data_IF_501637025546
#
_entry.id   IF_501637025546
#
_cell.length_a   1.000
_cell.length_b   1.000
_cell.length_c   1.000
_cell.angle_alpha   90.00
_cell.angle_beta   90.00
_cell.angle_gamma   90.00
#
_symmetry.space_group_name_H-M   'P 1'
#
loop_
_entity.id
_entity.type
_entity.pdbx_description
1 polymer ?
#
# COMPACT_ATOMS: atom_id res chain seq x y z
N UNK A 1 3.80 25.52 -7.39
CA UNK A 1 2.88 23.55 -7.61
C UNK A 1 3.80 22.64 -7.91
N UNK A 2 4.82 22.54 -9.04
CA UNK A 2 5.87 21.48 -8.98
C UNK A 2 6.36 21.01 -7.33
N UNK A 3 7.18 22.34 -7.15
CA UNK A 3 7.74 21.87 -5.88
C UNK A 3 6.85 21.01 -4.94
N UNK A 4 5.97 21.75 -4.65
CA UNK A 4 4.33 21.23 -3.69
C UNK A 4 4.16 19.83 -4.05
N UNK A 5 3.86 19.44 -5.43
CA UNK A 5 3.65 18.04 -5.85
C UNK A 5 4.91 17.20 -5.48
N UNK A 6 6.03 17.51 -5.95
CA UNK A 6 7.44 16.74 -5.69
C UNK A 6 7.48 16.66 -3.78
N UNK A 7 7.02 17.51 -3.33
CA UNK A 7 7.22 16.89 -1.70
C UNK A 7 6.54 16.47 -1.40
N UNK A 8 5.18 16.03 -1.24
CA UNK A 8 4.04 15.08 -1.37
C UNK A 8 4.60 13.72 -2.33
N UNK A 9 5.02 14.00 -2.97
CA UNK A 9 5.48 12.70 -3.58
C UNK A 9 6.35 12.38 -2.90
N UNK A 10 7.72 12.43 -2.25
CA UNK A 10 8.59 12.38 -1.29
C UNK A 10 8.32 11.73 -0.50
N UNK A 11 7.08 12.41 0.18
CA UNK A 11 6.34 11.47 1.73
C UNK A 11 6.03 10.46 1.65
N UNK A 12 5.29 10.45 0.41
CA UNK A 12 4.64 9.12 0.03
C UNK A 12 5.90 7.89 -0.04
N UNK A 13 6.34 8.36 -0.98
CA UNK A 13 7.78 7.44 -1.16
C UNK A 13 8.47 6.97 0.33
N UNK A 14 8.67 7.65 1.53
CA UNK A 14 8.75 7.20 2.03
C UNK A 14 8.30 6.76 3.27
N UNK A 15 7.05 6.94 3.07
CA UNK A 15 6.05 6.39 3.81
C UNK A 15 5.98 4.38 3.19
N UNK A 16 5.84 4.43 1.92
CA UNK A 16 5.90 3.18 1.16
C UNK A 16 7.09 2.46 1.96
N UNK A 17 8.46 3.39 1.53
CA UNK A 17 9.67 2.50 2.07
C UNK A 17 9.43 2.19 3.16
N UNK A 18 9.19 3.04 4.47
CA UNK A 18 8.70 2.39 5.86
C UNK A 18 7.88 1.34 6.38
N UNK A 19 6.61 1.44 5.32
CA UNK A 19 5.50 0.31 5.21
C UNK A 19 6.37 -0.90 4.85
N UNK A 20 7.13 -0.83 3.57
CA UNK A 20 7.69 -2.41 3.18
C UNK A 20 8.83 -2.64 4.12
N UNK A 21 9.26 -1.71 4.88
CA UNK A 21 10.70 -2.33 5.43
C UNK A 21 9.63 -3.05 7.04
N UNK A 22 9.26 -2.48 7.31
CA UNK A 22 8.17 -2.69 8.91
C UNK A 22 7.11 -4.22 8.42
N UNK A 23 6.88 -4.24 6.72
CA UNK A 23 6.12 -5.66 6.70
C UNK A 23 7.54 -6.89 6.69
N UNK A 24 8.85 -6.69 6.00
CA UNK A 24 9.40 -7.39 5.91
C UNK A 24 10.10 -8.14 7.65
N UNK A 25 9.98 -6.85 8.58
CA UNK A 25 10.66 -7.21 9.69
C UNK A 25 9.65 -8.08 10.10
N UNK A 26 8.39 -8.25 10.53
CA UNK A 26 7.69 -8.33 11.08
C UNK A 26 7.06 -10.22 10.61
N UNK A 27 7.45 -10.53 9.08
CA UNK A 27 7.58 -11.63 8.60
C UNK A 27 8.69 -12.26 8.94
N UNK A 28 9.37 -11.86 8.82
CA UNK A 28 10.84 -12.46 9.47
C UNK A 28 11.08 -12.64 10.47
N UNK A 29 10.46 -11.94 11.57
CA UNK A 29 9.99 -12.87 12.85
C UNK A 29 8.96 -13.61 13.35
N UNK A 30 7.96 -13.91 12.65
CA UNK A 30 7.02 -14.58 12.11
C UNK A 30 7.55 -16.01 11.45
N UNK A 31 8.30 -16.13 10.90
CA UNK A 31 9.21 -17.56 10.43
C UNK A 31 10.07 -18.33 10.79
N UNK A 32 10.62 -18.38 12.07
CA UNK A 32 11.54 -18.39 13.15
C UNK A 32 10.50 -20.16 13.80
N UNK A 33 10.48 -20.83 13.02
CA UNK A 33 10.60 -22.17 13.86
C UNK A 33 10.91 -23.35 12.93
N UNK A 34 12.04 -24.39 13.43
CA UNK A 34 11.85 -25.42 12.80
C UNK A 34 11.29 -26.69 13.70
N UNK A 35 11.51 -27.48 12.80
CA UNK A 35 12.16 -29.20 12.32
C UNK A 35 11.55 -29.78 11.71
N UNK A 36 11.39 -30.04 10.36
CA UNK A 36 11.52 -31.27 9.50
C UNK A 36 11.95 -30.30 8.06
N UNK A 37 12.10 -31.82 7.41
CA UNK A 37 11.95 -31.26 5.90
C UNK A 37 11.22 -30.81 5.11
N UNK A 38 9.83 -31.37 5.35
CA UNK A 38 8.61 -30.77 4.63
C UNK A 38 7.82 -29.23 5.55
N UNK A 39 8.51 -29.37 6.27
CA UNK A 39 8.48 -27.90 6.83
C UNK A 39 9.29 -26.52 6.30
N UNK A 40 10.08 -27.05 6.47
CA UNK A 40 10.99 -26.53 5.65
C UNK A 40 11.22 -26.17 3.84
N UNK A 41 10.17 -27.02 3.21
CA UNK A 41 9.61 -27.12 2.16
C UNK A 41 8.84 -25.95 2.10
N UNK A 42 7.58 -26.10 2.93
CA UNK A 42 6.55 -25.12 2.96
C UNK A 42 7.05 -24.26 3.14
N UNK A 43 7.76 -23.69 4.34
CA UNK A 43 8.93 -22.29 4.69
C UNK A 43 9.51 -21.69 3.72
N UNK A 44 10.26 -22.53 2.41
CA UNK A 44 10.59 -21.62 1.44
C UNK A 44 9.14 -21.21 0.42
N UNK A 45 8.07 -22.37 0.32
CA UNK A 45 6.86 -21.94 -0.55
C UNK A 45 6.46 -20.50 0.17
N UNK A 46 6.21 -20.32 1.56
CA UNK A 46 5.86 -19.20 2.21
C UNK A 46 6.84 -18.24 2.02
N UNK A 47 7.69 -17.93 2.06
CA UNK A 47 8.65 -17.31 1.56
C UNK A 47 8.80 -16.69 0.38
N UNK A 48 8.75 -17.53 -0.75
CA UNK A 48 8.12 -17.44 -2.04
C UNK A 48 6.85 -16.47 -2.66
N UNK A 49 5.98 -17.42 -1.66
CA UNK A 49 4.87 -15.97 -1.72
C UNK A 49 4.72 -14.59 -1.39
N UNK A 50 5.57 -14.81 -0.35
CA UNK A 50 5.65 -13.27 0.90
C UNK A 50 6.52 -12.71 -0.27
N UNK A 51 7.35 -13.08 -0.92
CA UNK A 51 8.04 -12.20 -2.05
C UNK A 51 7.56 -11.86 -3.00
N UNK A 52 6.33 -12.82 -3.58
CA UNK A 52 5.88 -12.22 -4.68
C UNK A 52 4.87 -11.31 -4.27
N UNK A 53 3.74 -11.46 -3.04
CA UNK A 53 3.06 -10.61 -2.56
C UNK A 53 3.37 -9.32 -2.49
N UNK A 54 5.11 -9.23 -1.31
CA UNK A 54 5.87 -7.82 -1.18
C UNK A 54 6.00 -7.56 -2.85
N UNK A 55 6.54 -7.82 -3.32
CA UNK A 55 7.00 -7.89 -4.76
C UNK A 55 5.54 -6.90 -5.77
N UNK A 56 5.00 -7.37 -5.81
CA UNK A 56 3.30 -6.63 -6.56
C UNK A 56 2.97 -5.78 -5.34
N UNK A 57 3.38 -5.80 -4.28
CA UNK A 57 2.69 -4.14 -3.49
C UNK A 57 3.51 -3.19 -3.74
N UNK A 58 5.04 -3.55 -3.49
CA UNK A 58 5.74 -2.81 -4.11
C UNK A 58 5.39 -1.84 -5.38
N UNK A 59 5.01 -2.99 -6.46
CA UNK A 59 4.95 -2.33 -7.57
C UNK A 59 3.93 -1.66 -7.81
N UNK A 60 2.65 -1.71 -6.81
CA UNK A 60 1.20 -1.36 -6.94
C UNK A 60 1.77 0.14 -6.16
N UNK A 61 2.35 0.05 -4.83
CA UNK A 61 2.54 1.19 -4.43
C UNK A 61 3.58 2.34 -5.53
N UNK A 62 4.15 1.97 -5.91
CA UNK A 62 5.43 3.07 -7.28
C UNK A 62 4.41 3.78 -8.37
N UNK A 63 3.27 2.69 -8.84
CA UNK A 63 2.83 3.77 -9.21
C UNK A 63 1.48 4.04 -9.17
N UNK A 64 0.82 3.90 -7.75
CA UNK A 64 0.28 5.19 -6.77
C UNK A 64 1.15 6.54 -6.74
N UNK A 65 2.38 6.29 -6.32
CA UNK A 65 3.08 7.82 -6.37
C UNK A 65 3.35 8.49 -7.85
N UNK A 66 3.14 7.39 -8.79
CA UNK A 66 3.41 8.38 -10.39
C UNK A 66 2.12 8.53 -9.91
N UNK A 67 1.04 8.31 -9.70
CA UNK A 67 -0.44 9.04 -10.28
C UNK A 67 -0.13 10.68 -9.70
N UNK A 68 0.34 10.69 -8.38
CA UNK A 68 0.37 11.67 -7.97
C UNK A 68 0.79 13.29 -8.52
N UNK A 69 1.70 12.56 -10.13
CA UNK A 69 1.80 13.38 -10.46
C UNK A 69 0.77 14.14 -11.89
N UNK A 70 -0.26 13.70 -11.48
CA UNK A 70 -1.57 13.64 -12.43
C UNK A 70 -2.30 14.99 -12.00
N UNK A 71 -1.80 15.18 -10.70
CA UNK A 71 -2.06 16.50 -10.31
C UNK A 71 -1.46 17.80 -10.31
N UNK A 72 -0.59 17.80 -11.67
CA UNK A 72 -0.08 18.04 -12.35
C UNK A 72 -0.77 19.44 -13.25
N UNK A 73 -1.45 18.45 -13.74
CA UNK A 73 -2.79 18.56 -14.46
C UNK A 73 -3.98 19.60 -13.38
N UNK A 74 -4.02 21.07 -14.24
CA UNK A 74 -4.93 21.69 -13.32
C UNK A 74 -6.65 21.41 -13.57
N UNK A 75 -6.94 20.79 -14.66
CA UNK A 75 -8.57 19.85 -14.74
C UNK A 75 -8.28 19.32 -13.36
N UNK A 76 -7.82 17.95 -12.91
CA UNK A 76 -7.24 17.32 -12.04
C UNK A 76 -7.27 17.64 -10.26
N UNK A 77 -6.45 18.81 -10.88
CA UNK A 77 -6.17 19.12 -9.27
C UNK A 77 -7.27 20.09 -8.77
N UNK A 78 -7.98 20.66 -9.66
CA UNK A 78 -9.55 21.13 -9.13
C UNK A 78 -10.58 20.92 -8.41
N UNK A 79 -10.89 19.56 -9.85
CA UNK A 79 -11.61 18.53 -9.29
C UNK A 79 -11.10 17.66 -8.15
N UNK A 80 -11.79 18.17 -6.50
CA UNK A 80 -11.69 17.57 -5.63
C UNK A 80 -11.96 15.20 -5.70
N UNK A 81 -12.84 15.18 -6.53
CA UNK A 81 -12.40 13.44 -7.00
C UNK A 81 -11.29 13.22 -7.55
N UNK A 82 -11.33 13.60 -8.79
CA UNK A 82 -10.00 14.02 -9.41
C UNK A 82 -8.82 13.29 -8.85
N UNK A 83 -8.40 14.86 -7.84
CA UNK A 83 -7.57 14.84 -7.14
C UNK A 83 -7.05 13.89 -6.15
N UNK A 84 -8.36 13.41 -5.38
CA UNK A 84 -8.29 12.26 -4.87
C UNK A 84 -7.78 11.02 -5.32
N UNK A 85 -8.88 10.71 -6.23
CA UNK A 85 -8.02 9.00 -7.02
C UNK A 85 -6.76 9.22 -7.17
N UNK A 86 -6.47 10.36 -7.28
CA UNK A 86 -4.64 10.24 -7.88
C UNK A 86 -4.14 9.53 -6.62
N UNK A 87 -4.33 10.26 -5.35
CA UNK A 87 -3.78 9.94 -4.37
C UNK A 87 -4.25 8.91 -3.47
N UNK A 88 -5.08 8.06 -3.61
CA UNK A 88 -5.78 7.30 -2.92
C UNK A 88 -6.59 5.96 -3.69
N UNK A 89 -6.49 6.27 -5.19
CA UNK A 89 -7.30 5.22 -5.76
C UNK A 89 -6.80 4.07 -5.82
N UNK A 90 -5.07 3.55 -6.23
CA UNK A 90 -4.52 2.32 -6.15
C UNK A 90 -4.60 2.08 -4.94
N UNK A 91 -4.29 2.69 -3.88
CA UNK A 91 -4.49 1.96 -2.33
C UNK A 91 -5.57 1.73 -2.39
N UNK A 92 -6.71 2.23 -2.78
CA UNK A 92 -8.30 1.76 -2.61
C UNK A 92 -8.16 0.44 -2.93
N UNK A 93 -8.00 0.19 -4.51
CA UNK A 93 -8.22 -1.28 -5.32
C UNK A 93 -7.57 -1.94 -4.65
N UNK A 94 -5.98 -1.45 -4.09
CA UNK A 94 -5.59 -2.91 -3.45
C UNK A 94 -5.79 -3.60 -2.14
N UNK A 95 -6.47 -2.25 -1.29
CA UNK A 95 -7.20 -3.01 -0.51
C UNK A 95 -8.59 -3.67 -0.70
N UNK A 96 -9.84 -3.03 -1.62
CA UNK A 96 -10.40 -4.13 -1.73
C UNK A 96 -10.54 -5.67 -2.61
N UNK A 97 -9.56 -5.50 -3.63
CA UNK A 97 -8.55 -6.99 -3.64
C UNK A 97 -8.23 -7.90 -2.63
N UNK A 98 -7.37 -7.42 -1.82
CA UNK A 98 -6.61 -7.90 -0.75
C UNK A 98 -7.67 -8.35 0.27
N UNK A 99 -9.07 -7.31 0.67
CA UNK A 99 -9.84 -7.69 1.47
C UNK A 99 -11.10 -8.83 1.11
N UNK A 100 -11.22 -9.05 -0.16
CA UNK A 100 -11.91 -10.25 -1.25
C UNK A 100 -11.31 -11.18 -0.83
N UNK A 101 -9.98 -11.54 -1.20
CA UNK A 101 -8.93 -12.47 -1.14
C UNK A 101 -9.17 -12.82 0.48
N UNK A 102 -8.96 -12.24 1.63
CA UNK A 102 -9.10 -13.01 2.81
C UNK A 102 -10.25 -13.05 3.38
N UNK A 103 -11.17 -12.53 2.62
CA UNK A 103 -12.85 -12.78 2.86
C UNK A 103 -13.31 -14.44 1.98
N UNK A 104 -12.66 -14.28 0.82
CA UNK A 104 -12.71 -15.57 0.23
C UNK A 104 -12.09 -16.97 0.79
N UNK A 105 -10.98 -16.40 1.58
CA UNK A 105 -10.18 -17.60 2.30
C UNK A 105 -10.91 -17.95 3.69
N UNK A 106 -11.44 -17.05 4.14
CA UNK A 106 -12.12 -17.05 5.53
C UNK A 106 -13.26 -18.14 5.41
N UNK A 107 -14.24 -17.78 3.77
CA UNK A 107 -15.37 -18.29 3.88
C UNK A 107 -15.09 -20.03 3.48
N UNK A 108 -14.03 -20.44 3.05
CA UNK A 108 -14.10 -21.40 2.27
C UNK A 108 -13.11 -22.56 2.91
N UNK A 109 -12.32 -22.18 3.42
CA UNK A 109 -11.16 -22.87 4.34
C UNK A 109 -11.02 -22.28 5.89
N UNK A 110 -11.73 -21.58 6.76
CA UNK A 110 -11.69 -21.67 7.82
C UNK A 110 -10.39 -20.78 8.23
N UNK A 111 -9.38 -20.45 7.19
CA UNK A 111 -7.93 -20.63 7.71
C UNK A 111 -7.49 -19.33 6.85
N UNK A 112 -7.23 -18.20 7.54
CA UNK A 112 -6.39 -17.04 6.61
C UNK A 112 -5.10 -17.44 7.05
N UNK A 113 -4.40 -16.86 5.87
CA UNK A 113 -2.50 -16.93 5.76
C UNK A 113 -2.28 -15.57 6.42
N UNK A 114 -1.23 -15.66 7.53
CA UNK A 114 -0.75 -14.84 8.41
C UNK A 114 -0.13 -13.81 7.78
N UNK A 115 0.29 -13.60 6.56
CA UNK A 115 1.17 -12.93 5.67
C UNK A 115 -0.24 -12.26 5.28
N UNK A 116 -0.86 -12.82 4.36
CA UNK A 116 -2.26 -11.83 3.53
C UNK A 116 -2.74 -10.85 4.65
N UNK A 117 -3.21 -11.35 6.05
CA UNK A 117 -4.00 -10.52 6.59
C UNK A 117 -3.03 -9.48 7.10
N UNK A 118 -1.67 -9.50 7.26
CA UNK A 118 -0.56 -8.61 7.53
C UNK A 118 -0.51 -7.74 6.38
N UNK A 119 -0.55 -8.11 5.19
CA UNK A 119 -0.33 -7.26 3.70
C UNK A 119 -1.67 -6.24 3.82
N UNK A 120 -2.92 -7.37 3.59
CA UNK A 120 -4.15 -6.11 4.00
C UNK A 120 -4.32 -4.94 5.30
N UNK A 121 -3.67 -5.77 6.35
CA UNK A 121 -3.53 -4.53 7.41
C UNK A 121 -2.57 -3.49 7.15
N UNK A 122 -1.10 -3.91 6.34
CA UNK A 122 -0.38 -2.81 5.91
C UNK A 122 -1.03 -1.83 4.89
N UNK A 123 -2.07 -2.40 3.98
CA UNK A 123 -2.57 -1.95 2.78
C UNK A 123 -3.43 -1.00 2.98
N UNK A 124 -4.37 -0.65 4.57
CA UNK A 124 -5.40 -0.15 5.08
C UNK A 124 -4.37 0.70 5.63
N UNK A 125 -3.33 0.84 6.43
CA UNK A 125 -2.61 1.81 6.75
C UNK A 125 -2.30 3.11 6.09
N UNK A 126 -1.83 2.25 4.80
CA UNK A 126 -1.10 3.25 3.62
C UNK A 126 -1.94 3.89 2.99
N UNK A 127 -3.18 2.95 2.83
CA UNK A 127 -4.78 4.01 2.64
C UNK A 127 -4.85 5.09 3.30
N UNK A 128 -4.94 5.32 4.62
CA UNK A 128 -5.06 6.35 5.64
C UNK A 128 -3.98 7.26 5.68
N UNK A 129 -3.10 6.79 5.32
CA UNK A 129 -2.07 7.81 5.19
C UNK A 129 -2.10 8.64 3.54
N UNK A 130 -2.24 7.73 2.40
CA UNK A 130 -2.46 8.38 1.25
C UNK A 130 -3.82 9.70 1.43
N UNK A 131 -4.78 9.04 2.53
CA UNK A 131 -5.70 9.63 2.33
C UNK A 131 -5.50 11.69 3.34
N UNK A 132 -4.67 11.11 4.35
CA UNK A 132 -4.23 12.52 5.17
C UNK A 132 -3.08 13.06 4.21
N UNK A 133 -2.69 12.38 3.15
CA UNK A 133 -1.66 13.23 2.67
C UNK A 133 -2.82 13.92 1.61
N UNK A 134 -3.79 13.66 0.88
CA UNK A 134 -4.79 14.56 0.30
C UNK A 134 -5.44 15.42 0.79
N UNK A 135 -5.53 15.70 2.14
CA UNK A 135 -6.04 16.39 2.91
C UNK A 135 -5.37 17.62 3.13
N UNK A 136 -4.05 16.79 3.59
CA UNK A 136 -2.86 17.74 4.07
C UNK A 136 -2.81 18.87 2.39
N UNK A 137 -2.52 18.22 1.28
CA UNK A 137 -2.52 18.69 -0.43
C UNK A 137 -3.49 19.79 -0.54
N UNK A 138 -4.73 19.41 -0.62
CA UNK A 138 -5.97 20.19 -0.57
C UNK A 138 -5.99 21.36 0.18
N UNK A 139 -5.59 21.72 1.53
CA UNK A 139 -5.74 22.83 2.54
C UNK A 139 -4.52 23.75 1.92
N UNK A 140 -3.29 23.00 1.53
CA UNK A 140 -1.90 23.71 1.24
C UNK A 140 -2.55 24.28 -0.65
N UNK A 141 -3.26 24.01 -1.49
CA UNK A 141 -4.16 23.91 -2.53
C UNK A 141 -4.98 25.09 -2.63
N UNK A 142 -5.69 25.16 -1.32
CA UNK A 142 -6.59 26.15 -1.31
C UNK A 142 -6.38 27.22 -0.96
N UNK A 143 -4.93 27.73 0.20
CA UNK A 143 -4.34 28.59 0.60
C UNK A 143 -3.55 29.54 -0.34
N UNK A 144 -3.19 28.50 -1.46
CA UNK A 144 -2.32 29.50 -2.21
C UNK A 144 -3.22 30.15 -3.29
N UNK A 145 -4.66 29.45 -3.49
CA UNK A 145 -5.86 30.19 -4.68
C UNK A 145 -7.01 31.05 -3.68
N UNK A 146 -6.49 31.20 -2.68
CA UNK A 146 -7.34 32.55 -1.77
C UNK A 146 -6.61 33.60 -1.63
#
# INVERSE_FOLDING_TARGET
MKKTIFQFWLVNILISITLSVLYRMVISDLNSADNTLFERFISILNILINLGLSTVYLVAIVFSSLSLFLNQIEKIRYNYFLSFLTFSGIPFICVLVLGAEVLIDYYRYDIVLPPLRLLLLFSIVYLICTFVEFLLFRKKVEKIYS
#
